data_IF_206354913450
#
_entry.id   IF_206354913450
#
_cell.length_a   1.000
_cell.length_b   1.000
_cell.length_c   1.000
_cell.angle_alpha   90.00
_cell.angle_beta   90.00
_cell.angle_gamma   90.00
#
_symmetry.space_group_name_H-M   'P 1'
#
loop_
_entity.id
_entity.type
_entity.pdbx_description
1 polymer ?
#
# COMPACT_ATOMS: atom_id res chain seq x y z
N UNK A 1 21.53 -17.62 -21.24
CA UNK A 1 21.79 -17.14 -20.44
C UNK A 1 20.29 -16.48 -20.10
N UNK A 2 19.30 -16.97 -18.76
CA UNK A 2 18.02 -16.00 -18.58
C UNK A 2 18.06 -14.96 -17.94
N UNK A 3 17.90 -14.03 -18.96
CA UNK A 3 18.12 -12.66 -18.45
C UNK A 3 17.33 -12.12 -16.70
N UNK A 4 17.75 -11.30 -16.14
CA UNK A 4 17.03 -10.78 -14.95
C UNK A 4 15.75 -9.98 -15.33
N UNK A 5 14.49 -10.75 -14.75
CA UNK A 5 13.06 -10.50 -15.55
C UNK A 5 12.94 -8.83 -14.60
N UNK A 6 13.89 -8.75 -14.04
CA UNK A 6 13.72 -6.94 -13.38
C UNK A 6 13.87 -6.04 -14.66
N UNK A 7 13.29 -4.54 -15.14
CA UNK A 7 13.06 -3.89 -15.62
C UNK A 7 13.41 -2.35 -14.55
N UNK A 8 14.45 -2.07 -15.16
CA UNK A 8 14.55 -0.62 -13.57
C UNK A 8 13.32 0.53 -13.79
N UNK A 9 13.89 0.65 -15.17
CA UNK A 9 12.60 2.18 -15.55
C UNK A 9 11.27 1.70 -15.39
N UNK A 10 10.95 0.28 -15.72
CA UNK A 10 9.32 -0.09 -15.37
C UNK A 10 9.06 -0.14 -14.21
N UNK A 11 9.95 -0.53 -13.23
CA UNK A 11 9.98 -0.04 -11.67
C UNK A 11 9.73 1.37 -11.13
N UNK A 12 10.46 2.33 -11.71
CA UNK A 12 10.29 3.49 -11.35
C UNK A 12 9.38 4.45 -11.75
N UNK A 13 9.18 3.80 -13.24
CA UNK A 13 7.87 4.75 -13.98
C UNK A 13 6.47 4.55 -12.90
N UNK A 14 6.40 3.63 -12.53
CA UNK A 14 5.50 2.48 -11.89
C UNK A 14 4.99 3.23 -10.07
N UNK A 15 6.34 2.97 -9.75
CA UNK A 15 6.25 4.06 -8.04
C UNK A 15 5.57 5.13 -8.29
N UNK A 16 6.03 5.97 -9.35
CA UNK A 16 5.17 7.39 -9.41
C UNK A 16 3.87 7.55 -9.65
N UNK A 17 3.55 6.39 -10.52
CA UNK A 17 2.24 5.94 -10.71
C UNK A 17 1.30 5.26 -10.05
N UNK A 18 1.86 5.28 -8.99
CA UNK A 18 1.32 3.91 -7.28
C UNK A 18 1.73 5.72 -6.80
N UNK A 19 2.23 6.33 -6.34
CA UNK A 19 2.28 7.56 -5.79
C UNK A 19 0.97 8.50 -6.12
N UNK A 20 0.80 8.85 -7.41
CA UNK A 20 -0.24 9.38 -7.90
C UNK A 20 -1.40 8.53 -7.73
N UNK A 21 -1.40 7.58 -7.65
CA UNK A 21 -3.10 6.95 -7.19
C UNK A 21 -3.35 6.91 -5.76
N UNK A 22 -2.59 7.06 -4.82
CA UNK A 22 -2.78 6.83 -3.87
C UNK A 22 -2.91 7.72 -3.24
N UNK A 23 -2.62 9.38 -3.90
CA UNK A 23 -3.00 10.42 -3.20
C UNK A 23 -4.25 10.91 -3.92
N UNK A 24 -5.06 10.54 -4.83
CA UNK A 24 -6.00 10.83 -5.49
C UNK A 24 -6.88 9.41 -4.30
N UNK A 25 -6.80 8.47 -4.04
CA UNK A 25 -7.62 7.67 -2.93
C UNK A 25 -7.71 8.32 -2.00
N UNK A 26 -6.83 8.93 -1.35
CA UNK A 26 -6.97 9.31 -0.18
C UNK A 26 -7.45 10.44 0.18
N UNK A 27 -7.73 11.53 -0.75
CA UNK A 27 -8.51 12.41 -0.40
C UNK A 27 -9.67 12.20 -1.27
N UNK A 28 -10.21 11.23 -1.97
CA UNK A 28 -11.30 10.69 -2.28
C UNK A 28 -12.08 10.10 -1.32
N UNK A 29 -11.32 9.14 -0.23
CA UNK A 29 -11.77 8.41 0.49
C UNK A 29 -11.94 9.48 1.94
N UNK A 30 -11.46 10.07 1.76
CA UNK A 30 -11.37 11.30 3.13
C UNK A 30 -12.95 12.59 2.78
N UNK A 31 -12.81 12.40 1.98
CA UNK A 31 -13.90 14.01 1.16
C UNK A 31 -15.32 12.59 1.44
N UNK A 32 -15.30 11.38 1.21
CA UNK A 32 -16.64 10.28 1.31
C UNK A 32 -16.76 9.98 2.65
N UNK A 33 -16.13 9.71 3.50
CA UNK A 33 -15.77 9.77 5.15
C UNK A 33 -16.32 10.95 5.65
N UNK A 34 -15.90 12.11 5.49
CA UNK A 34 -16.60 13.49 5.78
C UNK A 34 -18.26 13.17 5.31
N UNK A 35 -18.69 12.94 4.60
CA UNK A 35 -20.43 13.12 3.88
C UNK A 35 -20.53 11.60 5.08
N UNK A 36 -19.80 10.30 5.21
CA UNK A 36 -20.88 9.36 5.75
C UNK A 36 -20.80 9.74 7.62
N UNK A 37 -19.85 10.60 7.69
CA UNK A 37 -19.83 11.20 9.40
C UNK A 37 -20.87 11.97 9.62
N UNK A 38 -21.79 12.25 8.36
CA UNK A 38 -22.87 13.25 8.48
C UNK A 38 -24.16 12.61 8.49
N UNK A 39 -24.42 11.27 7.55
CA UNK A 39 -25.25 10.38 7.60
C UNK A 39 -25.63 9.59 8.68
N UNK A 40 -24.20 9.39 9.35
CA UNK A 40 -24.62 9.07 11.16
C UNK A 40 -24.98 10.18 11.93
N UNK A 41 -24.86 11.37 11.81
CA UNK A 41 -25.82 12.70 12.70
C UNK A 41 -27.38 12.37 12.74
N UNK A 42 -27.72 12.17 10.60
CA UNK A 42 -28.73 11.75 10.92
C UNK A 42 -29.45 10.62 11.30
N UNK A 43 -28.98 9.39 11.24
CA UNK A 43 -29.21 8.24 11.95
C UNK A 43 -29.07 8.98 13.74
N UNK A 44 -28.75 9.14 13.84
CA UNK A 44 -28.64 9.17 15.88
C UNK A 44 -29.89 10.20 15.92
N UNK A 45 -30.04 11.35 14.68
CA UNK A 45 -31.28 12.36 15.58
C UNK A 45 -32.54 11.42 15.29
N UNK A 46 -32.79 10.72 14.31
CA UNK A 46 -33.90 9.70 13.70
C UNK A 46 -33.69 8.65 14.80
N UNK A 47 -32.81 8.66 15.77
CA UNK A 47 -33.28 7.41 17.07
C UNK A 47 -32.46 5.84 16.38
N UNK A 48 -31.78 5.88 15.04
CA UNK A 48 -31.44 4.56 14.30
C UNK A 48 -29.59 3.99 14.95
N UNK A 49 -29.95 3.81 16.17
CA UNK A 49 -28.67 3.39 16.96
C UNK A 49 -27.96 2.29 16.09
N UNK A 50 -28.63 1.36 16.10
CA UNK A 50 -28.17 0.16 15.65
C UNK A 50 -27.41 0.35 14.18
N UNK A 51 -28.04 1.29 13.37
CA UNK A 51 -27.73 1.43 11.87
C UNK A 51 -26.88 2.74 11.84
N UNK A 52 -26.36 3.36 12.93
CA UNK A 52 -25.55 4.01 13.20
C UNK A 52 -23.90 3.80 13.53
N UNK A 53 -24.35 2.55 14.38
CA UNK A 53 -22.96 1.84 14.65
C UNK A 53 -22.49 0.70 13.37
N UNK A 54 -23.53 0.49 13.07
CA UNK A 54 -23.20 -0.46 11.66
C UNK A 54 -22.63 0.52 10.39
N UNK A 55 -22.80 1.67 10.42
CA UNK A 55 -22.31 2.41 9.77
C UNK A 55 -21.08 3.15 10.34
N UNK A 56 -20.72 3.53 10.96
CA UNK A 56 -19.27 3.69 12.00
C UNK A 56 -18.33 2.89 11.87
N UNK A 57 -18.69 1.89 12.30
CA UNK A 57 -17.02 1.14 11.90
C UNK A 57 -17.08 0.63 10.71
N UNK A 58 -17.86 0.65 9.22
CA UNK A 58 -17.20 1.01 8.11
C UNK A 58 -16.61 2.32 7.59
N UNK A 59 -16.84 3.42 8.52
CA UNK A 59 -15.79 4.39 8.29
C UNK A 59 -14.50 4.29 9.39
N UNK A 60 -14.54 3.68 10.33
CA UNK A 60 -13.24 3.40 11.40
C UNK A 60 -11.97 2.40 10.00
N UNK A 61 -13.10 1.51 9.71
CA UNK A 61 -12.23 0.51 8.11
C UNK A 61 -11.41 1.86 6.89
N UNK A 62 -12.25 2.37 6.98
CA UNK A 62 -11.39 3.09 5.83
C UNK A 62 -10.73 3.98 5.94
N UNK A 63 -11.31 4.51 7.10
CA UNK A 63 -9.95 5.58 7.86
C UNK A 63 -8.39 4.86 8.30
N UNK A 64 -8.70 3.75 8.79
CA UNK A 64 -7.49 2.98 8.36
C UNK A 64 -7.08 2.43 7.24
N UNK A 65 -7.54 2.19 6.35
CA UNK A 65 -7.29 2.14 4.48
C UNK A 65 -6.44 3.55 4.30
N UNK A 66 -7.25 4.71 4.65
CA UNK A 66 -6.56 5.92 3.94
C UNK A 66 -4.91 6.15 4.95
N UNK A 67 -5.49 5.44 6.25
CA UNK A 67 -3.16 5.77 7.13
C UNK A 67 -2.92 5.06 6.40
N UNK A 68 -3.04 3.60 6.44
CA UNK A 68 -1.98 2.96 5.38
C UNK A 68 -1.34 3.09 3.67
N UNK A 69 -2.59 3.47 3.42
CA UNK A 69 -2.38 4.73 2.08
C UNK A 69 -1.29 5.40 1.60
N UNK A 70 -1.24 6.02 2.94
CA UNK A 70 -0.14 7.11 3.78
C UNK A 70 1.04 6.19 3.51
N UNK A 71 0.86 5.67 4.32
CA UNK A 71 2.20 4.96 4.42
C UNK A 71 2.80 4.19 3.24
N UNK A 72 1.98 3.28 2.72
CA UNK A 72 2.52 3.03 1.09
C UNK A 72 3.23 4.17 0.26
N UNK A 73 2.50 5.40 0.30
CA UNK A 73 2.99 6.40 -0.35
C UNK A 73 4.14 6.91 -0.27
N UNK A 74 4.64 7.13 0.97
CA UNK A 74 5.97 7.49 1.87
C UNK A 74 7.04 6.33 1.38
N UNK A 75 6.27 4.88 1.33
CA UNK A 75 7.44 3.92 0.90
C UNK A 75 8.14 3.99 -0.31
N UNK A 76 6.86 3.77 -1.23
CA UNK A 76 7.12 4.46 -2.76
C UNK A 76 7.86 5.95 -2.78
N UNK A 77 7.82 6.74 -2.07
CA UNK A 77 8.71 8.10 -2.23
C UNK A 77 10.09 7.43 -2.01
N UNK A 78 10.17 6.58 -0.27
CA UNK A 78 11.44 6.11 -0.29
C UNK A 78 12.50 5.33 -1.26
N UNK A 79 11.88 4.50 -1.52
CA UNK A 79 12.40 3.54 -2.82
C UNK A 79 12.77 4.85 -3.99
N UNK A 80 12.13 5.49 -4.48
CA UNK A 80 12.19 6.73 -5.50
C UNK A 80 13.55 7.31 -5.23
N UNK A 81 13.72 7.72 -4.08
CA UNK A 81 14.97 8.76 -3.46
C UNK A 81 15.98 8.18 -3.12
N UNK A 82 15.78 6.91 -2.91
CA UNK A 82 17.24 5.74 -2.98
C UNK A 82 17.19 4.24 -4.33
N UNK A 83 16.57 5.07 -5.70
CA UNK A 83 16.39 4.24 -6.60
C UNK A 83 17.94 3.27 -7.00
N UNK A 84 19.04 4.90 -6.78
CA UNK A 84 20.48 4.28 -7.20
C UNK A 84 20.83 2.59 -6.53
N UNK A 85 20.28 2.99 -5.49
CA UNK A 85 20.46 1.48 -4.24
C UNK A 85 20.29 0.12 -4.98
N UNK A 86 19.09 0.38 -5.53
CA UNK A 86 17.91 -0.83 -5.57
C UNK A 86 18.16 -1.04 -7.35
N UNK A 87 18.80 -0.18 -7.91
CA UNK A 87 19.53 -0.19 -9.34
C UNK A 87 21.34 -1.11 -9.67
N UNK A 88 22.03 -0.21 -8.74
CA UNK A 88 23.26 -0.57 -8.63
C UNK A 88 23.54 -1.85 -7.68
N UNK A 89 22.98 -2.34 -6.53
CA UNK A 89 23.22 -3.23 -5.75
C UNK A 89 22.36 -4.40 -6.15
N UNK A 90 22.92 -5.55 -5.76
CA UNK A 90 21.91 -7.15 -5.94
C UNK A 90 22.10 -7.80 -5.07
N UNK A 91 21.91 -6.70 -3.48
CA UNK A 91 21.64 -7.47 -2.54
C UNK A 91 20.53 -5.99 -1.72
N UNK A 92 19.42 -6.28 -1.04
CA UNK A 92 18.54 -5.88 -0.12
C UNK A 92 19.13 -5.00 0.68
N UNK A 93 19.54 -3.67 0.75
CA UNK A 93 19.45 -2.37 1.38
C UNK A 93 18.78 -2.83 2.91
N UNK A 94 19.67 -3.10 3.91
CA UNK A 94 18.27 -2.98 5.15
C UNK A 94 17.75 -1.49 5.99
N UNK A 95 17.98 -1.18 5.10
CA UNK A 95 17.35 0.44 4.78
C UNK A 95 15.99 0.46 4.27
N UNK A 96 16.05 -0.62 3.06
CA UNK A 96 14.43 -0.22 2.42
C UNK A 96 14.32 -1.74 2.68
N UNK A 97 14.47 -2.33 3.54
CA UNK A 97 13.78 -4.02 3.47
C UNK A 97 12.51 -3.90 4.18
N UNK A 98 12.57 -2.69 4.90
CA UNK A 98 10.60 -2.67 5.36
C UNK A 98 9.78 -2.00 4.02
N UNK A 99 10.05 -1.01 3.62
CA UNK A 99 9.07 0.17 2.15
C UNK A 99 9.11 -1.79 1.40
N UNK A 100 10.44 -2.52 1.22
CA UNK A 100 10.22 -3.53 0.01
C UNK A 100 9.02 -4.84 0.35
N UNK A 101 9.58 -5.31 1.45
CA UNK A 101 8.33 -6.01 2.18
C UNK A 101 6.90 -5.63 2.10
N UNK A 102 6.47 -4.66 2.78
CA UNK A 102 5.67 -3.69 2.77
C UNK A 102 4.89 -3.72 1.84
N UNK A 103 5.82 -2.85 0.73
CA UNK A 103 4.86 -3.32 -0.85
C UNK A 103 4.44 -3.94 -1.48
N UNK A 104 5.49 -5.43 -1.18
CA UNK A 104 4.89 -6.33 -1.93
C UNK A 104 4.13 -7.28 -0.90
N UNK A 105 4.09 -7.07 0.14
CA UNK A 105 2.86 -7.64 1.00
C UNK A 105 1.44 -7.30 0.43
N UNK A 106 1.27 -5.45 0.60
CA UNK A 106 0.20 -4.65 0.20
C UNK A 106 -0.53 -5.02 -1.49
N UNK A 107 0.23 -5.18 -1.82
CA UNK A 107 -0.03 -5.34 -3.43
C UNK A 107 -1.35 -6.19 -3.62
N UNK A 108 -1.40 -7.92 -3.64
CA UNK A 108 -2.37 -8.20 -3.54
C UNK A 108 -3.89 -7.84 -2.47
N UNK A 109 -3.71 -7.09 -1.65
CA UNK A 109 -4.46 -6.60 -1.23
C UNK A 109 -5.52 -5.04 -1.70
N UNK A 110 -4.22 -4.57 -2.42
CA UNK A 110 -5.16 -3.55 -3.16
C UNK A 110 -5.04 -3.54 -4.16
N UNK A 111 -5.05 -4.33 -4.90
CA UNK A 111 -5.21 -4.80 -6.23
C UNK A 111 -6.11 -4.19 -7.03
N UNK A 112 -7.30 -4.09 -6.53
CA UNK A 112 -8.14 -3.61 -7.27
C UNK A 112 -8.54 -2.00 -7.17
N UNK A 113 -7.93 -1.21 -6.07
CA UNK A 113 -8.04 0.38 -6.43
C UNK A 113 -6.30 0.70 -7.05
N UNK A 114 -5.59 0.04 -6.71
CA UNK A 114 -3.99 0.29 -7.15
C UNK A 114 -3.55 -0.70 -8.23
N UNK A 115 -4.05 -0.76 -9.59
CA UNK A 115 -3.51 -2.09 -10.28
C UNK A 115 -1.71 -1.82 -10.75
N UNK A 116 -1.25 -1.01 -10.74
CA UNK A 116 0.29 -0.27 -10.67
C UNK A 116 0.64 -1.04 -9.84
N UNK A 117 0.57 -1.04 -8.51
CA UNK A 117 1.02 -1.57 -6.94
C UNK A 117 1.36 -3.21 -7.74
N UNK A 118 0.52 -3.84 -7.95
CA UNK A 118 0.80 -5.41 -8.45
C UNK A 118 2.23 -4.99 -9.79
N UNK A 119 2.73 -3.84 -10.22
CA UNK A 119 3.29 -4.47 -11.18
C UNK A 119 5.04 -3.86 -9.77
N UNK A 120 4.50 -3.25 -9.36
CA UNK A 120 5.73 -2.70 -8.45
C UNK A 120 6.05 -4.20 -8.20
N UNK A 121 5.29 -4.69 -6.74
CA UNK A 121 5.49 -5.69 -6.20
C UNK A 121 6.37 -6.78 -7.24
N UNK A 122 5.78 -6.89 -8.37
CA UNK A 122 6.19 -8.10 -9.67
C UNK A 122 7.63 -7.54 -9.84
N UNK A 123 8.05 -6.69 -9.92
CA UNK A 123 9.21 -5.83 -10.08
C UNK A 123 10.46 -5.79 -9.04
N UNK A 124 10.06 -5.73 -7.95
CA UNK A 124 10.91 -5.92 -6.96
C UNK A 124 10.91 -7.22 -6.51
N UNK A 125 10.07 -8.53 -6.73
CA UNK A 125 10.42 -9.99 -6.73
C UNK A 125 10.98 -10.45 -7.96
N UNK A 126 11.02 -9.50 -8.95
CA UNK A 126 11.90 -10.42 -9.97
C UNK A 126 13.53 -9.59 -9.43
N UNK A 127 13.74 -8.28 -8.64
CA UNK A 127 15.19 -8.32 -8.16
C UNK A 127 15.25 -9.12 -7.04
N UNK A 128 14.82 -9.00 -6.03
CA UNK A 128 15.47 -9.82 -5.01
C UNK A 128 15.03 -11.36 -4.79
N UNK A 129 14.48 -11.59 -5.74
CA UNK A 129 14.01 -13.07 -5.80
C UNK A 129 12.55 -13.68 -5.71
N UNK A 130 11.86 -14.62 -5.93
CA UNK A 130 10.96 -14.98 -5.62
C UNK A 130 10.20 -15.75 -4.89
N UNK A 131 11.24 -16.22 -3.97
CA UNK A 131 10.80 -16.70 -2.75
C UNK A 131 10.96 -15.79 -1.71
N UNK A 132 11.85 -14.37 -2.15
CA UNK A 132 11.88 -13.34 -0.81
C UNK A 132 10.24 -12.72 -1.06
N UNK A 133 9.90 -13.00 -2.51
CA UNK A 133 8.54 -11.68 -2.32
C UNK A 133 7.09 -13.10 -1.97
N UNK A 134 7.49 -14.73 -1.65
CA UNK A 134 6.41 -15.36 -1.29
C UNK A 134 6.32 -15.50 0.55
N UNK A 135 7.90 -15.01 0.95
CA UNK A 135 7.82 -14.50 2.60
C UNK A 135 6.88 -13.73 2.92
N UNK A 136 7.78 -11.92 2.09
CA UNK A 136 7.11 -11.17 2.10
C UNK A 136 5.39 -11.02 2.04
N UNK A 137 4.69 -11.45 1.01
CA UNK A 137 3.37 -11.83 1.33
C UNK A 137 2.49 -12.42 2.26
N UNK A 138 3.73 -13.17 2.69
CA UNK A 138 2.78 -14.20 4.42
C UNK A 138 3.34 -13.55 5.39
N UNK A 139 4.33 -12.52 5.86
CA UNK A 139 5.02 -11.68 6.32
C UNK A 139 5.84 -12.74 7.36
N UNK A 140 6.42 -14.05 6.49
CA UNK A 140 7.39 -15.02 7.23
C UNK A 140 8.66 -13.96 7.38
N UNK A 141 9.10 -13.33 6.49
CA UNK A 141 9.67 -12.38 6.87
C UNK A 141 9.78 -11.63 8.45
N UNK A 142 9.06 -10.94 8.59
CA UNK A 142 8.41 -10.12 9.90
C UNK A 142 9.06 -8.69 9.57
N UNK A 143 9.92 -8.36 8.51
CA UNK A 143 9.77 -6.69 8.11
C UNK A 143 8.83 -5.93 7.59
N UNK A 144 7.33 -6.65 7.44
CA UNK A 144 6.36 -5.88 7.19
C UNK A 144 6.05 -4.90 8.21
N UNK A 145 5.56 -3.76 8.02
CA UNK A 145 5.43 -2.22 8.96
C UNK A 145 4.26 -3.02 9.45
N UNK A 146 3.80 -3.14 10.69
CA UNK A 146 3.26 -3.36 11.99
C UNK A 146 1.94 -2.99 11.43
N UNK A 147 1.61 -1.13 11.10
CA UNK A 147 0.45 -0.52 10.71
C UNK A 147 -0.33 -0.97 9.57
N UNK A 148 0.80 -1.19 9.20
CA UNK A 148 0.32 -1.46 7.38
C UNK A 148 -0.58 -3.26 7.70
N UNK A 149 -0.28 -3.74 8.25
CA UNK A 149 -0.62 -5.28 8.34
C UNK A 149 -2.35 -5.03 9.00
N UNK A 150 -2.56 -4.10 10.41
CA UNK A 150 -3.59 -4.15 11.08
C UNK A 150 -5.01 -3.07 10.90
N UNK A 151 -4.85 -2.76 9.50
CA UNK A 151 -5.88 -2.49 8.88
C UNK A 151 -7.36 -2.68 8.76
#
# INVERSE_FOLDING_TARGET
MLGSGFKAERLRVNLRLVINRLKLLEKKKTELAQKARKEIADYLAAGKDERARIRVEHIIREDYLVEAMEILELYCDLLLARFGLIQSMKELDSGLAEAVSTLIWAAPRLQSEVAELKIVADQLCAKYSKEYGKLCRTNQIGTVNDRVMNW
#
